data_IF_254341971570
#
_entry.id   IF_254341971570
#
_cell.length_a   1.000
_cell.length_b   1.000
_cell.length_c   1.000
_cell.angle_alpha   90.00
_cell.angle_beta   90.00
_cell.angle_gamma   90.00
#
_symmetry.space_group_name_H-M   'P 1'
#
loop_
_entity.id
_entity.type
_entity.pdbx_description
1 polymer ?
#
# COMPACT_ATOMS: atom_id res chain seq x y z
N UNK A 1 6.60 -0.08 44.91
CA UNK A 1 8.50 0.15 43.97
C UNK A 1 7.98 0.00 42.23
N UNK A 2 7.58 0.92 41.73
CA UNK A 2 7.33 0.90 40.03
C UNK A 2 8.87 0.23 39.46
N UNK A 3 8.29 -0.64 38.41
CA UNK A 3 9.32 -1.71 37.50
C UNK A 3 10.26 -0.66 36.62
N UNK A 4 11.63 -0.62 36.71
CA UNK A 4 12.38 0.65 35.83
C UNK A 4 12.88 -0.72 34.60
N UNK A 5 12.14 -0.96 33.88
CA UNK A 5 12.13 -1.93 32.65
C UNK A 5 11.41 -1.71 31.08
N UNK A 6 10.87 -0.93 31.20
CA UNK A 6 10.00 -0.93 29.84
C UNK A 6 11.18 0.56 28.84
N UNK A 7 11.38 1.40 29.85
CA UNK A 7 12.29 2.43 28.79
C UNK A 7 13.71 2.45 28.17
N UNK A 8 14.23 0.65 28.55
CA UNK A 8 15.22 0.66 27.64
C UNK A 8 15.31 -0.12 26.28
N UNK A 9 13.91 -0.58 26.26
CA UNK A 9 13.62 -1.38 24.62
C UNK A 9 13.40 -0.89 23.93
N UNK A 10 12.66 0.28 24.43
CA UNK A 10 12.40 1.32 23.24
C UNK A 10 13.65 2.26 22.32
N UNK A 11 14.97 2.28 23.28
CA UNK A 11 15.93 2.87 22.71
C UNK A 11 16.69 1.95 22.01
N UNK A 12 16.70 0.60 22.34
CA UNK A 12 17.37 -0.32 21.79
C UNK A 12 17.22 -0.60 20.14
N UNK A 13 16.12 -0.63 19.92
CA UNK A 13 15.67 -0.74 18.53
C UNK A 13 15.76 0.05 17.42
N UNK A 14 15.63 0.82 17.95
CA UNK A 14 16.10 2.44 16.73
C UNK A 14 17.24 2.53 16.65
N UNK A 15 18.35 2.09 17.51
CA UNK A 15 19.70 2.36 17.11
C UNK A 15 20.20 1.08 16.28
N UNK A 16 19.27 -0.16 15.96
CA UNK A 16 19.76 -1.13 15.58
C UNK A 16 19.22 -1.61 13.63
N UNK A 17 18.46 -0.06 13.31
CA UNK A 17 17.07 0.34 12.11
C UNK A 17 17.39 1.59 12.42
N UNK A 18 18.44 2.38 12.13
CA UNK A 18 18.19 4.14 11.81
C UNK A 18 17.69 4.25 10.60
N UNK A 19 16.49 5.04 11.39
CA UNK A 19 15.68 5.80 9.71
C UNK A 19 15.24 7.09 10.64
N UNK A 20 14.95 8.19 8.84
CA UNK A 20 14.64 9.69 9.47
C UNK A 20 13.15 9.18 9.77
N UNK A 21 12.08 8.69 9.91
CA UNK A 21 10.69 8.95 10.52
C UNK A 21 10.82 9.25 11.89
N UNK A 22 10.29 9.98 12.17
CA UNK A 22 10.52 10.63 13.86
C UNK A 22 9.13 9.12 14.66
N UNK A 23 9.55 8.47 15.07
CA UNK A 23 8.88 7.63 15.81
C UNK A 23 8.61 7.91 17.43
N UNK A 24 9.66 9.17 17.98
CA UNK A 24 9.56 9.34 19.57
C UNK A 24 7.92 9.73 19.82
N UNK A 25 7.96 8.72 21.00
CA UNK A 25 6.55 9.06 21.78
C UNK A 25 5.40 7.91 21.25
N UNK A 26 5.70 8.04 20.24
CA UNK A 26 4.75 6.62 19.74
C UNK A 26 5.11 4.89 20.44
N UNK A 27 3.87 4.48 20.69
CA UNK A 27 3.80 3.15 20.84
C UNK A 27 4.36 2.02 19.80
N UNK A 28 4.90 0.95 19.96
CA UNK A 28 5.30 0.19 18.85
C UNK A 28 4.39 -0.54 18.32
N UNK A 29 4.30 -0.90 17.01
CA UNK A 29 3.15 -1.49 16.53
C UNK A 29 2.98 -3.51 17.33
N UNK A 30 1.83 -3.76 17.74
CA UNK A 30 1.92 -5.28 18.15
C UNK A 30 2.30 -5.77 17.60
N UNK A 31 3.33 -6.67 18.73
CA UNK A 31 4.02 -8.02 18.17
C UNK A 31 3.34 -8.91 17.48
N UNK A 32 2.32 -9.39 17.34
CA UNK A 32 1.41 -9.94 16.43
C UNK A 32 0.82 -8.95 15.25
N UNK A 33 1.02 -8.29 14.84
CA UNK A 33 0.55 -6.79 14.19
C UNK A 33 -0.68 -6.40 14.45
N UNK A 34 -1.25 -5.49 13.81
CA UNK A 34 -2.50 -4.88 13.62
C UNK A 34 -3.58 -5.89 13.70
N UNK A 35 -4.94 -5.79 14.55
CA UNK A 35 -5.59 -6.69 14.02
C UNK A 35 -7.08 -6.00 13.42
N UNK A 36 -7.89 -6.79 13.02
CA UNK A 36 -8.95 -5.61 12.26
C UNK A 36 -9.82 -4.63 12.55
N UNK A 37 -9.69 -4.65 13.92
CA UNK A 37 -10.85 -3.83 14.95
C UNK A 37 -9.43 -2.88 14.95
N UNK A 38 -8.40 -2.93 15.42
CA UNK A 38 -7.67 -1.76 15.94
C UNK A 38 -7.43 -1.23 14.20
N UNK A 39 -7.38 -1.57 13.35
CA UNK A 39 -6.92 -0.87 12.04
C UNK A 39 -8.91 -0.11 11.91
N UNK A 40 -9.67 -1.23 11.63
CA UNK A 40 -10.78 -0.81 11.50
C UNK A 40 -11.30 0.94 12.55
N UNK A 41 -10.82 0.73 13.87
CA UNK A 41 -10.88 2.06 14.45
C UNK A 41 -10.38 3.02 14.39
N UNK A 42 -8.89 2.89 14.05
CA UNK A 42 -7.86 3.74 13.59
C UNK A 42 -8.35 4.64 12.26
N UNK A 43 -9.37 3.71 11.18
CA UNK A 43 -9.86 4.44 9.98
C UNK A 43 -11.40 5.13 10.53
N UNK A 44 -11.89 4.69 11.36
CA UNK A 44 -13.51 5.33 12.24
C UNK A 44 -13.06 6.63 12.86
N UNK A 45 -12.07 6.53 13.64
CA UNK A 45 -11.63 7.70 14.80
C UNK A 45 -10.45 8.99 13.62
N UNK A 46 -10.50 8.67 12.68
CA UNK A 46 -9.00 9.30 11.41
C UNK A 46 -7.76 9.37 12.36
N UNK A 47 -7.93 8.71 13.36
CA UNK A 47 -6.64 8.24 13.83
C UNK A 47 -5.70 7.52 12.72
N UNK A 48 -5.26 7.67 11.77
CA UNK A 48 -4.62 6.89 10.76
C UNK A 48 -3.01 7.03 11.12
N UNK A 49 -2.62 7.94 11.95
CA UNK A 49 -0.86 8.49 12.36
C UNK A 49 -0.37 7.13 13.25
N UNK A 50 -1.62 6.73 14.02
CA UNK A 50 -1.90 5.25 15.43
C UNK A 50 -1.11 4.08 14.29
N UNK A 51 -1.39 4.03 13.13
CA UNK A 51 -0.63 2.50 12.34
C UNK A 51 0.27 3.02 11.59
N UNK A 52 1.47 2.61 12.16
CA UNK A 52 2.97 2.52 11.57
C UNK A 52 3.75 1.17 11.16
N UNK A 53 4.88 1.39 10.41
CA UNK A 53 5.70 0.40 10.36
C UNK A 53 6.40 0.04 11.31
N UNK A 54 7.07 -1.32 11.56
CA UNK A 54 8.05 -1.74 12.77
C UNK A 54 9.16 -0.41 12.18
N UNK A 55 10.67 -0.35 13.24
CA UNK A 55 11.02 0.48 12.58
C UNK A 55 12.29 -0.23 11.45
N UNK A 56 12.68 -1.49 11.66
CA UNK A 56 13.22 -2.47 10.92
C UNK A 56 12.08 -2.03 9.30
N UNK A 57 10.87 -2.17 9.56
CA UNK A 57 10.14 -2.39 7.80
C UNK A 57 10.16 -1.01 7.57
N UNK A 58 10.42 -0.07 8.08
CA UNK A 58 10.36 1.76 8.01
C UNK A 58 12.25 1.94 7.64
N UNK A 59 13.17 1.22 8.36
CA UNK A 59 14.60 1.24 7.45
C UNK A 59 14.22 0.41 6.34
N UNK A 60 14.27 -0.32 6.13
CA UNK A 60 14.14 -1.17 4.51
C UNK A 60 13.01 -0.35 3.40
N UNK A 61 11.66 0.22 3.87
CA UNK A 61 11.31 1.53 3.36
C UNK A 61 12.64 2.46 2.54
N UNK A 62 13.05 2.90 3.47
CA UNK A 62 13.72 4.46 3.52
C UNK A 62 14.81 3.84 2.37
N UNK A 63 15.67 2.72 2.84
CA UNK A 63 16.70 1.93 2.11
C UNK A 63 16.38 1.64 0.57
N UNK A 64 14.83 1.50 0.31
CA UNK A 64 14.74 1.41 -1.05
C UNK A 64 14.21 2.50 -1.89
N UNK A 65 13.89 3.61 -0.59
CA UNK A 65 13.21 4.39 -1.84
C UNK A 65 14.71 5.70 -1.87
N UNK A 66 16.01 5.02 -1.42
CA UNK A 66 17.42 5.65 -1.66
C UNK A 66 18.01 4.94 -2.97
N UNK A 67 17.47 4.08 -3.17
CA UNK A 67 18.21 3.01 -4.71
C UNK A 67 17.47 3.39 -5.55
N UNK A 68 16.56 4.44 -5.75
CA UNK A 68 15.80 4.99 -6.68
C UNK A 68 16.72 5.80 -7.59
N UNK A 69 17.00 4.96 -8.49
CA UNK A 69 17.74 6.13 -9.64
C UNK A 69 16.76 7.90 -9.88
N UNK A 70 17.32 8.53 -8.68
CA UNK A 70 16.56 10.43 -9.34
C UNK A 70 16.91 10.94 -10.60
N UNK A 71 17.87 10.34 -11.41
CA UNK A 71 18.55 11.32 -12.72
C UNK A 71 17.15 10.52 -13.70
N UNK A 72 17.06 9.35 -13.73
CA UNK A 72 15.90 8.50 -14.76
C UNK A 72 14.50 8.79 -14.23
N UNK A 73 13.95 8.36 -12.48
CA UNK A 73 12.78 8.83 -12.07
C UNK A 73 13.00 10.28 -11.19
N UNK A 74 12.08 11.26 -11.81
CA UNK A 74 12.34 12.40 -11.05
C UNK A 74 11.40 12.46 -9.72
N UNK A 75 10.58 11.22 -9.32
CA UNK A 75 10.08 11.08 -8.21
C UNK A 75 9.57 9.46 -7.66
N UNK A 76 9.47 9.39 -6.31
CA UNK A 76 8.96 7.67 -6.30
C UNK A 76 7.77 7.15 -6.94
N UNK A 77 6.84 8.11 -7.07
CA UNK A 77 5.75 7.46 -7.74
C UNK A 77 5.77 7.25 -9.33
N UNK A 78 6.77 8.22 -10.47
CA UNK A 78 6.89 7.72 -11.69
C UNK A 78 7.86 6.46 -11.27
N UNK A 79 8.73 5.85 -10.66
CA UNK A 79 9.75 4.98 -10.30
C UNK A 79 8.55 3.44 -10.11
N UNK A 80 7.52 4.01 -9.77
CA UNK A 80 6.06 2.80 -9.26
C UNK A 80 5.57 2.59 -10.68
N UNK A 81 4.93 3.38 -11.16
CA UNK A 81 4.24 3.72 -12.19
C UNK A 81 4.66 2.80 -13.31
N UNK A 82 6.23 3.17 -13.96
CA UNK A 82 7.04 2.85 -14.50
C UNK A 82 7.94 0.93 -14.08
N UNK A 83 8.27 0.93 -13.41
CA UNK A 83 9.13 -0.27 -13.01
C UNK A 83 8.32 -1.40 -11.93
N UNK A 84 7.31 -0.80 -11.47
CA UNK A 84 6.69 -1.70 -10.37
C UNK A 84 5.31 -2.10 -10.76
N UNK A 85 4.56 -1.14 -11.46
CA UNK A 85 3.20 -1.23 -11.81
C UNK A 85 3.31 -1.70 -13.54
N UNK A 86 4.65 -1.16 -14.25
CA UNK A 86 4.01 -1.76 -15.48
C UNK A 86 3.24 -0.80 -16.30
N UNK A 87 2.43 0.14 -15.97
CA UNK A 87 1.52 0.27 -16.26
C UNK A 87 1.77 0.93 -18.28
N UNK A 88 1.03 -0.09 -19.08
CA UNK A 88 1.08 0.03 -20.43
C UNK A 88 1.01 1.37 -21.33
N UNK A 89 1.25 1.64 -22.47
CA UNK A 89 1.26 2.88 -22.84
C UNK A 89 2.21 3.95 -22.26
N UNK A 90 2.72 3.75 -21.31
CA UNK A 90 3.96 4.50 -20.72
C UNK A 90 5.04 4.44 -21.07
N UNK A 91 5.37 5.55 -21.88
CA UNK A 91 7.00 5.19 -22.47
C UNK A 91 8.32 5.59 -21.10
N UNK A 92 9.02 4.13 -20.45
CA UNK A 92 9.82 4.50 -19.46
C UNK A 92 10.73 5.86 -19.77
N UNK A 93 10.91 6.81 -19.00
CA UNK A 93 12.11 7.82 -19.17
C UNK A 93 13.51 7.37 -19.40
N UNK A 94 13.54 5.68 -18.74
CA UNK A 94 14.84 4.87 -18.95
C UNK A 94 15.26 4.50 -20.68
N UNK A 95 13.72 4.66 -21.40
CA UNK A 95 13.90 4.28 -22.81
C UNK A 95 14.06 5.45 -23.71
N UNK A 96 14.05 7.00 -23.16
CA UNK A 96 14.11 7.76 -24.34
C UNK A 96 14.97 9.66 -24.27
N UNK A 97 15.34 9.62 -25.33
CA UNK A 97 16.24 10.88 -24.88
C UNK A 97 15.30 12.06 -25.23
N UNK A 98 14.38 12.27 -25.30
CA UNK A 98 13.21 13.16 -25.93
C UNK A 98 12.84 13.92 -24.98
N UNK A 99 12.76 15.22 -25.65
CA UNK A 99 12.54 16.55 -24.14
C UNK A 99 10.76 16.89 -24.27
N UNK A 100 10.22 15.90 -22.62
CA UNK A 100 8.67 15.73 -22.76
C UNK A 100 8.08 17.24 -22.66
N UNK A 101 6.63 17.47 -23.72
CA UNK A 101 5.78 18.53 -23.48
C UNK A 101 4.91 18.24 -22.95
N UNK A 102 4.46 16.87 -22.16
CA UNK A 102 3.35 17.01 -21.77
C UNK A 102 3.37 16.27 -20.07
N UNK A 103 2.70 17.10 -19.06
CA UNK A 103 2.67 16.76 -17.27
C UNK A 103 2.48 15.10 -17.49
N UNK A 104 2.84 14.58 -16.67
CA UNK A 104 2.68 13.50 -15.94
C UNK A 104 1.06 12.87 -15.68
N UNK A 105 0.30 13.74 -15.23
CA UNK A 105 -0.72 13.74 -14.77
C UNK A 105 -1.76 13.79 -15.69
N UNK A 106 -1.21 14.41 -17.07
CA UNK A 106 -2.04 13.74 -18.79
C UNK A 106 -2.08 12.65 -19.24
N UNK A 107 -0.57 12.39 -18.84
CA UNK A 107 0.06 10.72 -19.56
C UNK A 107 -0.66 9.90 -18.46
N UNK A 108 -1.21 9.95 -17.61
CA UNK A 108 -1.98 8.74 -16.74
C UNK A 108 -3.30 8.84 -16.67
N UNK A 109 -3.91 10.47 -17.59
CA UNK A 109 -5.34 10.04 -17.39
C UNK A 109 -5.78 9.00 -19.29
N UNK A 110 -4.34 8.76 -19.55
CA UNK A 110 -5.00 8.08 -20.94
C UNK A 110 -4.04 6.44 -21.10
N UNK A 111 -4.04 6.26 -19.55
CA UNK A 111 -3.58 4.54 -19.12
C UNK A 111 -4.86 3.64 -18.77
N UNK A 112 -4.79 2.41 -19.43
CA UNK A 112 -5.60 1.71 -19.28
C UNK A 112 -4.77 0.32 -18.62
N UNK A 113 -4.88 -0.49 -17.29
CA UNK A 113 -5.99 -0.14 -16.48
C UNK A 113 -6.08 0.97 -15.59
N UNK A 114 -6.61 1.80 -15.35
CA UNK A 114 -6.89 3.26 -14.44
C UNK A 114 -6.62 2.24 -13.02
N UNK A 115 -6.74 1.19 -12.62
CA UNK A 115 -6.82 0.32 -11.56
C UNK A 115 -5.84 -0.55 -11.59
N UNK A 116 -5.10 -0.54 -10.70
CA UNK A 116 -3.84 -2.03 -10.07
C UNK A 116 -3.54 -2.11 -8.48
N UNK A 117 -4.33 -3.57 -8.26
CA UNK A 117 -4.06 -3.65 -6.84
C UNK A 117 -2.59 -4.87 -6.85
N UNK A 118 -1.86 -4.29 -5.96
CA UNK A 118 -0.53 -5.27 -5.04
C UNK A 118 -0.95 -5.61 -3.85
N UNK A 119 -0.35 -5.98 -3.44
CA UNK A 119 0.24 -6.52 -2.30
C UNK A 119 1.45 -5.33 -2.08
N UNK A 120 1.52 -4.73 -0.71
CA UNK A 120 1.90 -4.02 0.47
C UNK A 120 3.37 -4.15 0.03
N UNK A 121 4.70 -4.06 -0.69
CA UNK A 121 5.56 -4.43 -0.34
C UNK A 121 6.39 -3.89 0.80
N UNK A 122 6.07 -3.15 1.63
CA UNK A 122 6.65 -2.46 2.86
C UNK A 122 4.89 -2.31 3.33
N UNK A 123 4.46 -3.28 4.27
CA UNK A 123 3.34 -2.85 4.98
C UNK A 123 3.71 -2.79 6.53
N UNK A 124 2.46 -2.67 6.55
CA UNK A 124 2.37 -2.04 8.16
C UNK A 124 2.04 -3.89 8.93
N UNK A 125 2.45 -3.66 10.10
CA UNK A 125 2.59 -5.33 10.54
C UNK A 125 0.90 -5.69 10.71
N UNK A 126 0.83 -6.66 10.55
CA UNK A 126 -0.89 -6.84 10.63
C UNK A 126 -1.11 -8.30 10.71
N UNK A 127 -2.12 -8.94 11.60
CA UNK A 127 -2.25 -10.38 12.04
C UNK A 127 -2.26 -11.29 10.96
N UNK A 128 -1.68 -12.16 11.07
CA UNK A 128 -1.65 -13.40 9.95
C UNK A 128 -3.20 -13.59 9.04
N UNK A 129 -4.23 -13.56 9.91
CA UNK A 129 -5.42 -13.61 8.73
C UNK A 129 -5.88 -12.25 7.62
N UNK A 130 -5.03 -11.36 7.86
CA UNK A 130 -4.76 -9.92 7.09
C UNK A 130 -3.49 -10.21 5.67
N UNK A 131 -4.47 -10.04 4.67
CA UNK A 131 -3.75 -9.30 3.85
C UNK A 131 -3.37 -8.21 3.43
N UNK A 132 -2.64 -6.84 3.24
CA UNK A 132 -2.76 -5.90 3.35
C UNK A 132 -2.06 -5.10 1.63
N UNK A 133 -2.60 -4.84 1.02
CA UNK A 133 -2.99 -4.38 -1.01
C UNK A 133 -2.61 -2.62 -0.39
N UNK A 134 -1.87 -2.31 -1.71
CA UNK A 134 -1.64 -0.93 -2.09
C UNK A 134 -3.00 -1.11 -3.68
N UNK A 135 -3.98 -0.44 -3.69
CA UNK A 135 -4.34 -0.03 -5.01
C UNK A 135 -4.01 1.36 -5.05
N UNK A 136 -3.02 1.35 -6.59
CA UNK A 136 -2.91 2.07 -7.15
C UNK A 136 -3.76 2.67 -8.46
N UNK A 137 -3.97 3.93 -8.39
CA UNK A 137 -4.93 4.64 -9.59
C UNK A 137 -4.36 5.56 -10.68
N UNK A 138 -4.67 5.83 -11.75
CA UNK A 138 -4.58 7.44 -12.28
C UNK A 138 -5.18 8.52 -12.55
N UNK A 139 -6.13 7.71 -11.57
CA UNK A 139 -7.29 9.09 -11.22
C UNK A 139 -7.54 9.56 -9.64
N UNK A 140 -8.07 10.93 -9.82
CA UNK A 140 -8.13 11.15 -8.29
C UNK A 140 -8.57 10.39 -7.33
N UNK A 141 -8.58 9.72 -6.69
CA UNK A 141 -8.82 9.33 -5.33
C UNK A 141 -9.31 10.07 -4.41
N UNK A 142 -9.23 11.01 -4.36
CA UNK A 142 -10.01 12.26 -3.80
C UNK A 142 -11.43 12.40 -3.36
N UNK A 143 -11.79 12.45 -5.06
CA UNK A 143 -12.76 12.93 -5.38
C UNK A 143 -13.96 11.52 -5.31
N UNK A 144 -15.03 11.78 -4.71
CA UNK A 144 -15.96 11.03 -4.28
C UNK A 144 -16.82 9.88 -5.34
N UNK A 145 -16.77 10.40 -6.48
CA UNK A 145 -16.95 9.29 -7.76
C UNK A 145 -16.03 8.89 -7.98
N UNK A 146 -15.00 9.01 -7.58
CA UNK A 146 -13.85 7.45 -7.94
C UNK A 146 -13.75 6.75 -6.81
N UNK A 147 -14.26 7.18 -5.32
CA UNK A 147 -14.65 5.93 -4.44
C UNK A 147 -15.59 5.58 -4.38
N UNK A 148 -16.75 5.88 -5.15
CA UNK A 148 -17.97 4.92 -5.41
C UNK A 148 -17.96 3.94 -6.02
N UNK A 149 -16.60 4.17 -7.06
CA UNK A 149 -16.43 3.01 -8.43
C UNK A 149 -15.76 1.86 -7.66
N UNK A 150 -14.46 2.27 -7.04
CA UNK A 150 -13.57 1.69 -5.82
C UNK A 150 -14.43 0.32 -5.49
N UNK A 151 -15.65 0.76 -4.60
CA UNK A 151 -16.58 -0.64 -3.57
C UNK A 151 -16.59 -1.25 -4.37
N UNK A 152 -17.47 -1.35 -5.79
CA UNK A 152 -17.72 -2.03 -6.90
C UNK A 152 -16.43 -2.78 -7.20
N UNK A 153 -15.24 -2.20 -7.67
CA UNK A 153 -13.71 -2.86 -8.01
C UNK A 153 -13.63 -3.71 -7.15
N UNK A 154 -13.42 -3.62 -5.93
CA UNK A 154 -12.84 -4.78 -4.64
C UNK A 154 -14.08 -5.82 -4.74
N UNK A 155 -15.37 -5.69 -4.24
CA UNK A 155 -16.16 -6.31 -4.73
C UNK A 155 -15.96 -6.99 -5.54
N UNK A 156 -16.17 -6.86 -6.78
CA UNK A 156 -15.68 -7.53 -8.09
C UNK A 156 -14.40 -8.48 -7.77
N UNK A 157 -12.77 -8.23 -7.54
CA UNK A 157 -11.92 -8.78 -7.40
C UNK A 157 -12.04 -9.66 -6.31
N UNK A 158 -12.37 -9.34 -4.87
CA UNK A 158 -12.51 -10.37 -3.76
C UNK A 158 -14.03 -11.34 -3.68
N UNK A 159 -15.02 -11.32 -4.41
CA UNK A 159 -15.86 -12.01 -4.30
C UNK A 159 -16.13 -12.85 -5.86
N UNK A 160 -15.69 -11.85 -6.61
CA UNK A 160 -15.95 -12.82 -8.42
C UNK A 160 -17.21 -12.92 -8.74
N UNK A 161 -17.57 -12.06 -8.19
CA UNK A 161 -19.41 -12.11 -9.04
C UNK A 161 -19.07 -10.99 -10.22
N UNK A 162 -18.62 -11.14 -11.40
CA UNK A 162 -18.57 -10.26 -12.85
C UNK A 162 -20.75 -9.87 -12.76
N UNK A 163 -20.85 -8.89 -12.43
CA UNK A 163 -21.74 -8.19 -13.05
C UNK A 163 -21.58 -8.20 -14.77
N UNK A 164 -22.48 -8.72 -15.28
CA UNK A 164 -22.90 -8.51 -16.59
C UNK A 164 -23.38 -7.08 -17.50
N UNK A 165 -23.35 -5.94 -16.70
CA UNK A 165 -23.67 -4.59 -16.66
C UNK A 165 -22.42 -3.98 -16.39
N UNK A 166 -21.33 -4.61 -15.75
CA UNK A 166 -20.27 -3.13 -15.71
C UNK A 166 -19.67 -3.50 -17.01
N UNK A 167 -19.60 -2.26 -17.95
CA UNK A 167 -18.89 -1.94 -19.20
C UNK A 167 -17.45 -2.37 -19.27
N UNK A 168 -16.54 -2.42 -20.80
CA UNK A 168 -15.20 -2.48 -20.29
C UNK A 168 -14.59 -1.76 -19.31
N UNK A 169 -14.42 -2.42 -18.22
CA UNK A 169 -13.60 -2.04 -17.51
C UNK A 169 -12.07 -2.92 -17.74
N UNK A 170 -11.27 -2.62 -17.93
CA UNK A 170 -10.46 -3.47 -18.32
C UNK A 170 -9.36 -3.00 -16.87
N UNK A 171 -9.32 -4.01 -15.80
CA UNK A 171 -8.48 -3.95 -15.13
C UNK A 171 -7.65 -5.32 -14.77
N UNK A 172 -6.74 -5.07 -14.55
CA UNK A 172 -5.70 -6.43 -14.40
C UNK A 172 -6.10 -6.95 -13.00
N UNK A 173 -6.71 -8.37 -13.06
CA UNK A 173 -6.72 -9.27 -11.99
C UNK A 173 -5.97 -9.22 -11.31
N UNK A 174 -6.43 -9.17 -9.62
CA UNK A 174 -5.54 -9.54 -8.94
C UNK A 174 -4.28 -10.03 -8.95
N UNK A 175 -3.13 -9.77 -8.56
CA UNK A 175 -1.85 -10.80 -8.81
C UNK A 175 -2.38 -12.09 -8.29
N UNK A 176 -1.44 -13.11 -8.92
CA UNK A 176 -1.91 -14.41 -8.11
C UNK A 176 -2.20 -14.47 -6.94
N UNK A 177 -1.19 -13.68 -5.78
CA UNK A 177 -0.49 -13.33 -4.41
C UNK A 177 -2.35 -13.56 -3.02
N UNK A 178 -3.42 -13.42 -3.99
CA UNK A 178 -4.55 -13.51 -3.03
C UNK A 178 -4.48 -14.31 -2.33
N UNK A 179 -4.54 -14.79 -1.33
CA UNK A 179 -5.15 -16.37 -0.86
C UNK A 179 -6.63 -16.64 -0.55
N UNK A 180 -6.82 -17.91 -1.16
CA UNK A 180 -8.18 -18.21 -0.68
C UNK A 180 -8.95 -17.89 0.24
N UNK A 181 -10.09 -17.65 0.97
CA UNK A 181 -10.91 -17.41 1.96
C UNK A 181 -10.32 -18.80 3.19
N UNK A 182 -10.36 -18.14 4.45
CA UNK A 182 -10.10 -19.88 5.62
C UNK A 182 -11.28 -20.72 5.11
N UNK A 183 -11.26 -21.82 6.07
CA UNK A 183 -12.14 -22.62 6.00
C UNK A 183 -13.47 -22.14 6.55
N UNK A 184 -14.49 -22.18 5.86
CA UNK A 184 -15.78 -21.70 6.54
C UNK A 184 -15.89 -20.24 6.77
N UNK A 185 -15.47 -19.02 6.18
CA UNK A 185 -15.10 -18.11 6.41
C UNK A 185 -14.81 -17.11 4.87
N UNK A 186 -15.82 -15.97 4.92
CA UNK A 186 -15.80 -15.21 3.69
C UNK A 186 -15.10 -13.77 3.78
N UNK A 187 -14.04 -13.63 2.73
CA UNK A 187 -13.56 -12.42 2.75
C UNK A 187 -14.27 -11.26 3.14
N UNK A 188 -13.39 -10.31 3.96
CA UNK A 188 -14.00 -8.90 4.26
C UNK A 188 -12.87 -8.14 4.02
N UNK A 189 -12.98 -7.05 3.64
CA UNK A 189 -12.57 -5.67 2.76
C UNK A 189 -12.51 -4.48 3.74
N UNK A 190 -11.72 -3.58 4.07
CA UNK A 190 -11.75 -2.37 4.20
C UNK A 190 -10.73 -1.74 4.02
N UNK A 191 -10.42 -0.28 3.50
CA UNK A 191 -9.98 0.64 2.95
C UNK A 191 -9.62 1.56 3.39
N UNK A 192 -8.79 2.50 3.06
CA UNK A 192 -8.57 4.34 3.73
C UNK A 192 -7.67 4.96 2.39
N UNK A 193 -7.58 6.09 2.71
CA UNK A 193 -6.95 7.05 1.85
C UNK A 193 -5.40 7.55 2.92
N UNK A 194 -4.67 7.89 2.55
CA UNK A 194 -3.42 8.36 3.96
C UNK A 194 -4.04 9.75 3.98
N UNK A 195 -4.10 10.89 4.58
CA UNK A 195 -4.06 12.45 4.48
C UNK A 195 -2.94 12.68 3.75
N UNK A 196 -2.77 13.92 3.64
CA UNK A 196 -1.80 14.58 2.63
C UNK A 196 -0.65 14.47 3.15
N UNK A 197 -0.34 14.94 4.24
CA UNK A 197 0.67 14.71 5.18
C UNK A 197 1.35 13.32 5.89
N UNK A 198 0.22 12.48 5.72
CA UNK A 198 0.84 11.15 5.84
C UNK A 198 1.25 9.95 4.68
N UNK A 199 1.49 11.09 3.48
CA UNK A 199 1.45 10.15 2.18
C UNK A 199 3.11 10.09 1.86
N UNK A 200 3.59 8.81 1.64
CA UNK A 200 4.78 8.67 1.50
C UNK A 200 5.33 8.73 -0.74
N UNK A 201 4.33 8.80 -1.17
CA UNK A 201 3.83 8.68 -2.44
C UNK A 201 2.81 9.90 -2.83
N UNK A 202 3.57 11.08 -3.27
CA UNK A 202 2.06 11.98 -3.33
C UNK A 202 1.95 12.17 -4.78
N UNK A 203 2.53 11.52 -5.83
CA UNK A 203 2.70 11.79 -7.10
C UNK A 203 1.69 10.79 -7.64
N UNK A 204 1.20 10.15 -7.20
CA UNK A 204 0.29 8.75 -7.98
C UNK A 204 -0.50 8.26 -6.64
N UNK A 205 -2.01 8.53 -6.98
CA UNK A 205 -2.70 8.35 -6.17
C UNK A 205 -2.72 6.68 -5.71
N UNK A 206 -3.44 6.57 -4.27
CA UNK A 206 -3.73 4.91 -4.25
C UNK A 206 -4.33 5.35 -2.90
N UNK A 207 -4.50 4.22 -2.65
CA UNK A 207 -5.40 3.79 -0.98
C UNK A 207 -4.80 2.67 -0.48
N UNK A 208 -4.94 2.25 0.71
CA UNK A 208 -4.38 0.87 1.91
C UNK A 208 -5.79 0.33 1.57
N UNK A 209 -5.42 -0.74 1.37
CA UNK A 209 -6.91 -1.89 1.37
C UNK A 209 -6.28 -3.36 2.10
N UNK A 210 -7.38 -3.57 3.37
CA UNK A 210 -7.08 -4.64 3.75
C UNK A 210 -7.98 -5.75 3.58
N UNK A 211 -7.62 -7.02 3.65
CA UNK A 211 -8.44 -8.20 3.48
C UNK A 211 -8.15 -8.90 4.51
N UNK A 212 -9.21 -9.27 5.39
CA UNK A 212 -8.91 -10.42 6.36
C UNK A 212 -9.96 -11.78 6.38
N UNK A 213 -9.61 -12.94 7.17
CA UNK A 213 -10.51 -13.58 6.66
C UNK A 213 -9.59 -15.03 5.78
N UNK A 214 -8.58 -14.44 5.04
CA UNK A 214 -7.89 -15.10 4.10
C UNK A 214 -7.20 -16.40 4.81
N UNK A 215 -6.88 -17.61 4.29
CA UNK A 215 -5.99 -18.54 4.51
C UNK A 215 -4.63 -18.03 5.17
N UNK A 216 -4.17 -18.37 6.59
CA UNK A 216 -3.38 -17.86 6.95
C UNK A 216 -2.08 -18.09 6.56
N UNK A 217 -1.41 -17.02 5.76
CA UNK A 217 0.31 -17.65 5.10
C UNK A 217 1.24 -17.27 6.72
N UNK A 218 2.35 -18.13 6.78
CA UNK A 218 3.81 -17.48 7.28
C UNK A 218 3.45 -15.79 7.46
N UNK A 219 3.63 -15.28 8.68
CA UNK A 219 3.62 -13.64 8.96
C UNK A 219 4.11 -12.95 7.90
N UNK A 220 3.88 -11.63 7.40
CA UNK A 220 3.51 -10.97 6.65
C UNK A 220 4.91 -10.29 5.97
N UNK A 221 6.39 -10.78 6.75
CA UNK A 221 7.69 -10.91 6.53
C UNK A 221 7.87 -11.96 5.35
N UNK A 222 6.77 -11.69 4.50
CA UNK A 222 7.23 -12.53 3.11
C UNK A 222 8.10 -11.55 2.16
N UNK A 223 8.85 -12.06 2.75
CA UNK A 223 10.18 -11.39 1.53
C UNK A 223 10.06 -11.76 -0.37
N UNK A 224 8.91 -11.58 -0.48
CA UNK A 224 8.64 -11.46 -2.35
C UNK A 224 9.75 -10.48 -2.57
N UNK A 225 10.12 -10.96 -3.98
CA UNK A 225 12.00 -10.55 -4.17
C UNK A 225 11.34 -9.04 -4.28
N UNK A 226 11.78 -8.11 -2.99
CA UNK A 226 11.53 -6.55 -2.90
C UNK A 226 12.71 -6.01 -4.10
N UNK A 227 11.46 -5.40 -4.94
CA UNK A 227 12.17 -4.54 -6.17
C UNK A 227 13.15 -3.63 -6.09
#
# INVERSE_FOLDING_TARGET
MPSANESNIAAAGTALYPHHTDFTGRDPPPADGYSWDQIRNAIKSNSLHALRRTDKGQYEYEQWQDKIDRKTYKNVGEYIAFVILQWPNLQDPADDNTEMTQSMEEKYRAIEPRLTLRLNHYPFPVQQSIQYFVLWSTRDMSLLSERSRLDTYLRLQFIGTQDPLAGPFVEKPLSAELFPPAAGKKKQWMWFLNPVELRSVATVHHIHVFVRDVHPSEPNEVFFERP
#
